data_IF_616237206104
#
_entry.id   IF_616237206104
#
_cell.length_a   1.000
_cell.length_b   1.000
_cell.length_c   1.000
_cell.angle_alpha   90.00
_cell.angle_beta   90.00
_cell.angle_gamma   90.00
#
_symmetry.space_group_name_H-M   'P 1'
#
loop_
_entity.id
_entity.type
_entity.pdbx_description
1 polymer ?
#
# COMPACT_ATOMS: atom_id res chain seq x y z
N UNK A 1 -15.55 -12.37 -6.94
CA UNK A 1 -14.91 -12.18 -5.57
C UNK A 1 -13.87 -12.72 -4.86
N UNK A 2 -14.07 -14.60 -4.69
CA UNK A 2 -12.42 -14.99 -3.92
C UNK A 2 -11.57 -14.54 -4.81
N UNK A 3 -11.66 -14.62 -6.21
CA UNK A 3 -10.13 -14.64 -6.84
C UNK A 3 -10.07 -12.84 -7.02
N UNK A 4 -10.75 -11.98 -7.01
CA UNK A 4 -10.20 -10.84 -7.55
C UNK A 4 -9.85 -9.75 -5.67
N UNK A 5 -10.56 -11.04 -4.92
CA UNK A 5 -9.16 -10.70 -3.68
C UNK A 5 -7.61 -11.48 -3.64
N UNK A 6 -8.03 -12.09 -4.17
CA UNK A 6 -6.43 -12.90 -4.37
C UNK A 6 -5.50 -12.36 -5.24
N UNK A 7 -5.91 -11.55 -6.14
CA UNK A 7 -5.42 -10.96 -7.30
C UNK A 7 -5.08 -9.37 -6.80
N UNK A 8 -5.42 -8.54 -5.72
CA UNK A 8 -5.39 -7.28 -4.91
C UNK A 8 -4.35 -7.47 -4.22
N UNK A 9 -4.42 -9.04 -3.40
CA UNK A 9 -3.01 -9.03 -2.14
C UNK A 9 -1.80 -9.43 -3.11
N UNK A 10 -2.38 -9.91 -4.00
CA UNK A 10 -0.77 -10.02 -4.78
C UNK A 10 -0.63 -8.72 -5.77
N UNK A 11 -1.00 -8.03 -5.86
CA UNK A 11 -0.96 -6.41 -6.11
C UNK A 11 -0.14 -5.45 -5.44
N UNK A 12 -1.00 -5.33 -4.22
CA UNK A 12 -0.59 -4.69 -2.66
C UNK A 12 0.92 -5.42 -2.43
N UNK A 13 0.98 -6.92 -2.62
CA UNK A 13 2.39 -6.84 -2.30
C UNK A 13 3.46 -6.74 -3.05
N UNK A 14 3.20 -6.72 -4.13
CA UNK A 14 4.27 -6.31 -5.94
C UNK A 14 4.33 -4.81 -5.01
N UNK A 15 3.79 -4.06 -4.50
CA UNK A 15 3.28 -2.96 -4.87
C UNK A 15 4.42 -2.38 -3.40
N UNK A 16 3.96 -3.03 -2.21
CA UNK A 16 4.75 -2.81 -0.81
C UNK A 16 6.13 -3.43 -1.28
N UNK A 17 6.77 -4.53 -2.31
CA UNK A 17 8.36 -4.63 -2.71
C UNK A 17 9.31 -3.48 -3.20
N UNK A 18 8.06 -3.07 -4.17
CA UNK A 18 9.39 -2.10 -4.99
C UNK A 18 9.31 -0.87 -4.58
N UNK A 19 8.24 -0.37 -3.54
CA UNK A 19 7.64 0.45 -2.58
C UNK A 19 9.16 0.68 -1.40
N UNK A 20 9.37 -0.29 -0.67
CA UNK A 20 10.38 -0.56 0.18
C UNK A 20 11.42 -1.18 -0.27
N UNK A 21 11.89 -1.59 -1.48
CA UNK A 21 13.65 -1.34 -2.60
C UNK A 21 13.21 0.34 -2.73
N UNK A 22 12.85 0.94 -3.07
CA UNK A 22 12.81 1.98 -3.61
C UNK A 22 13.74 2.94 -2.26
N UNK A 23 12.76 3.41 -1.23
CA UNK A 23 12.74 3.57 0.09
C UNK A 23 13.69 3.47 0.80
N UNK A 24 14.29 1.75 0.29
CA UNK A 24 15.95 1.45 0.97
C UNK A 24 16.97 2.33 0.45
N UNK A 25 16.54 2.11 -1.06
CA UNK A 25 17.56 2.65 -2.15
C UNK A 25 18.37 4.14 -1.57
N UNK A 26 17.05 5.03 -1.35
CA UNK A 26 16.90 6.32 -1.06
C UNK A 26 17.40 6.58 0.39
N UNK A 27 17.49 5.34 1.41
CA UNK A 27 17.26 6.09 3.02
C UNK A 27 16.49 6.61 3.54
N UNK A 28 15.03 6.63 3.04
CA UNK A 28 14.07 7.21 3.28
C UNK A 28 13.80 6.43 4.62
N UNK A 29 12.73 6.80 5.36
CA UNK A 29 11.57 6.21 5.84
C UNK A 29 10.78 5.17 5.46
N UNK A 30 11.07 3.98 6.08
CA UNK A 30 9.81 2.52 5.79
C UNK A 30 8.82 2.23 5.98
N UNK A 31 8.75 3.22 7.30
CA UNK A 31 7.29 2.94 7.91
C UNK A 31 5.86 3.89 7.29
N UNK A 32 5.42 3.17 6.64
CA UNK A 32 4.21 2.88 5.70
C UNK A 32 3.24 1.97 5.91
N UNK A 33 1.78 2.76 6.30
CA UNK A 33 0.34 2.26 6.58
C UNK A 33 0.23 2.06 5.09
N UNK A 34 -0.80 0.85 4.68
CA UNK A 34 -1.37 0.87 3.46
C UNK A 34 -2.68 -0.06 3.41
N UNK A 35 -3.74 0.45 2.72
CA UNK A 35 -5.23 0.05 2.94
C UNK A 35 -5.38 -0.13 1.76
N UNK A 36 -6.53 -1.61 0.94
CA UNK A 36 -6.57 -2.20 0.07
C UNK A 36 -8.02 -1.90 -0.34
N UNK A 37 -8.91 -1.55 -1.19
CA UNK A 37 -9.93 -1.73 -1.26
C UNK A 37 -10.77 -2.11 -2.51
N UNK A 38 -11.43 -3.03 -2.84
CA UNK A 38 -11.68 -3.70 -3.17
C UNK A 38 -13.43 -3.91 -3.76
N UNK A 39 -13.57 -3.47 -4.70
CA UNK A 39 -15.48 -3.46 -4.90
C UNK A 39 -15.27 -4.75 -6.18
N UNK A 40 -14.64 -4.47 -7.41
CA UNK A 40 -14.46 -5.60 -8.42
C UNK A 40 -13.15 -5.10 -9.33
N UNK A 41 -13.29 -5.48 -10.46
CA UNK A 41 -11.98 -5.83 -11.50
C UNK A 41 -11.65 -4.23 -11.65
N UNK A 42 -12.73 -3.18 -11.51
CA UNK A 42 -12.54 -1.87 -12.60
C UNK A 42 -12.73 -0.78 -11.28
N UNK A 43 -13.19 -1.48 -10.16
CA UNK A 43 -12.94 -0.39 -8.83
C UNK A 43 -12.15 -0.99 -7.54
N UNK A 44 -10.80 -0.76 -8.33
CA UNK A 44 -9.69 -1.18 -6.74
C UNK A 44 -9.23 0.06 -6.58
N UNK A 45 -8.72 0.07 -5.32
CA UNK A 45 -7.50 1.43 -4.63
C UNK A 45 -7.01 1.11 -3.57
N UNK A 46 -5.79 1.31 -3.60
CA UNK A 46 -4.63 1.27 -2.55
C UNK A 46 -4.05 2.89 -2.01
N UNK A 47 -3.88 2.89 -0.93
CA UNK A 47 -3.75 4.02 0.36
C UNK A 47 -2.72 3.41 0.54
N UNK A 48 -1.59 4.40 0.45
CA UNK A 48 -0.54 3.96 1.09
C UNK A 48 -0.48 5.73 1.51
N UNK A 49 0.33 5.73 3.18
CA UNK A 49 0.50 6.86 3.96
C UNK A 49 1.84 6.65 5.22
N UNK A 50 3.25 7.28 4.84
CA UNK A 50 3.88 7.41 5.94
C UNK A 50 3.31 7.34 7.24
N UNK A 51 3.67 6.68 8.52
CA UNK A 51 3.41 6.48 9.63
C UNK A 51 3.22 7.91 10.66
N UNK A 52 4.21 8.48 10.21
CA UNK A 52 4.79 9.72 10.80
C UNK A 52 3.60 11.13 10.31
N UNK A 53 3.43 11.01 8.78
CA UNK A 53 2.80 11.87 8.08
C UNK A 53 1.14 11.65 8.85
N UNK A 54 0.91 10.45 8.81
CA UNK A 54 -0.69 10.22 9.77
C UNK A 54 -0.31 10.67 10.72
N UNK A 55 0.39 10.55 11.83
CA UNK A 55 0.47 11.27 13.25
C UNK A 55 0.05 12.78 12.89
N UNK A 56 0.98 13.39 12.00
CA UNK A 56 0.97 14.97 11.75
C UNK A 56 -0.35 15.27 11.41
N UNK A 57 -1.02 14.56 11.00
CA UNK A 57 -2.67 14.80 10.03
C UNK A 57 -3.77 14.68 11.72
N UNK A 58 -3.13 14.09 13.15
CA UNK A 58 -3.90 13.83 14.08
C UNK A 58 -4.86 12.53 14.13
N UNK A 59 -4.47 11.61 13.23
CA UNK A 59 -4.83 10.54 13.07
C UNK A 59 -4.28 9.23 14.24
#
# INVERSE_FOLDING_TARGET
MANDKKVARKIGFTIMNELNFGLRKTNQERDVRYWIYIYDKEHYAMVLISSKVFQELGF
#
